data_IF_568776570379
#
_entry.id   IF_568776570379
#
_cell.length_a   1.000
_cell.length_b   1.000
_cell.length_c   1.000
_cell.angle_alpha   90.00
_cell.angle_beta   90.00
_cell.angle_gamma   90.00
#
_symmetry.space_group_name_H-M   'P 1'
#
loop_
_entity.id
_entity.type
_entity.pdbx_description
1 polymer ?
#
# COMPACT_ATOMS: atom_id res chain seq x y z
N UNK A 1 -2.06 6.84 7.14
CA UNK A 1 -2.78 8.00 7.60
C UNK A 1 -4.30 6.94 8.13
N UNK A 2 -4.97 7.49 8.87
CA UNK A 2 -6.42 6.95 9.06
C UNK A 2 -7.47 7.81 8.84
N UNK A 3 -8.22 6.72 7.73
CA UNK A 3 -9.67 8.11 7.57
C UNK A 3 -11.00 7.11 7.68
N UNK A 4 -11.93 8.12 8.00
CA UNK A 4 -12.76 8.25 8.54
C UNK A 4 -13.98 8.77 7.40
N UNK A 5 -14.88 8.02 6.56
CA UNK A 5 -15.99 8.70 5.39
C UNK A 5 -17.24 7.90 5.81
N UNK A 6 -18.07 9.25 5.08
CA UNK A 6 -19.98 8.89 5.11
C UNK A 6 -19.77 9.08 3.25
N UNK A 7 -20.67 8.32 3.23
CA UNK A 7 -21.21 8.38 1.99
C UNK A 7 -23.05 8.27 2.21
N UNK A 8 -23.07 9.57 1.60
CA UNK A 8 -24.97 10.15 1.95
C UNK A 8 -25.20 11.01 0.87
N UNK A 9 -26.63 11.36 0.40
CA UNK A 9 -27.03 11.90 -0.04
C UNK A 9 -26.79 14.11 0.17
N UNK A 10 -26.97 14.83 -0.78
CA UNK A 10 -26.50 15.81 -0.29
C UNK A 10 -27.27 16.66 0.41
N UNK A 11 -28.68 16.36 0.97
CA UNK A 11 -29.31 17.16 1.55
C UNK A 11 -28.96 16.97 3.37
N UNK A 12 -27.96 15.67 3.51
CA UNK A 12 -27.42 15.12 4.81
C UNK A 12 -26.11 15.41 4.73
N UNK A 13 -25.26 16.06 4.19
CA UNK A 13 -23.76 16.65 4.55
C UNK A 13 -23.72 17.48 5.82
N UNK A 14 -24.71 18.16 6.26
CA UNK A 14 -24.39 18.85 7.61
C UNK A 14 -24.81 17.52 8.99
N UNK A 15 -24.90 16.47 8.39
CA UNK A 15 -25.08 15.16 9.01
C UNK A 15 -23.65 14.85 9.43
N UNK A 16 -23.24 14.54 8.51
CA UNK A 16 -21.59 14.01 8.10
C UNK A 16 -20.55 15.22 8.90
N UNK A 17 -21.22 16.35 8.73
CA UNK A 17 -20.33 17.22 9.68
C UNK A 17 -20.00 17.26 10.95
N UNK A 18 -21.57 17.05 11.59
CA UNK A 18 -21.81 17.30 13.14
C UNK A 18 -21.13 16.32 13.77
N UNK A 19 -21.51 14.77 12.88
CA UNK A 19 -20.77 13.62 13.63
C UNK A 19 -19.19 13.61 13.72
N UNK A 20 -18.87 14.15 12.63
CA UNK A 20 -17.47 14.24 12.57
C UNK A 20 -16.47 14.85 13.46
N UNK A 21 -17.54 16.31 13.46
CA UNK A 21 -17.11 17.20 14.40
C UNK A 21 -16.57 16.11 15.84
N UNK A 22 -17.95 15.88 16.32
CA UNK A 22 -18.43 15.08 17.35
C UNK A 22 -17.30 14.35 18.06
N UNK A 23 -17.11 13.46 17.11
CA UNK A 23 -15.64 12.56 17.02
C UNK A 23 -14.87 13.21 17.08
N UNK A 24 -14.58 14.24 16.77
CA UNK A 24 -12.98 14.90 16.86
C UNK A 24 -12.87 15.25 18.29
N UNK A 25 -14.24 15.97 18.72
CA UNK A 25 -14.00 16.69 19.97
C UNK A 25 -14.79 16.24 21.43
N UNK A 26 -15.44 15.03 21.18
CA UNK A 26 -16.26 14.47 22.29
C UNK A 26 -15.84 13.01 22.34
N UNK A 27 -15.25 12.57 21.59
CA UNK A 27 -15.29 10.91 21.63
C UNK A 27 -15.06 10.71 23.14
N UNK A 28 -15.55 9.82 23.93
CA UNK A 28 -15.55 9.09 25.33
C UNK A 28 -14.89 7.69 24.84
N UNK A 29 -14.18 7.56 25.87
CA UNK A 29 -13.55 6.28 25.74
C UNK A 29 -13.71 5.62 27.16
N UNK A 30 -14.78 4.82 27.66
CA UNK A 30 -14.64 4.31 28.50
C UNK A 30 -14.07 3.40 28.91
N UNK A 31 -13.47 2.95 29.90
CA UNK A 31 -12.77 1.55 30.21
C UNK A 31 -13.74 0.23 29.58
N UNK A 32 -14.59 0.29 30.28
CA UNK A 32 -15.70 -1.17 29.83
C UNK A 32 -15.93 -1.17 28.38
N UNK A 33 -16.12 -0.26 27.59
CA UNK A 33 -16.12 -0.37 26.12
C UNK A 33 -14.46 -0.52 25.32
N UNK A 34 -14.09 0.00 26.34
CA UNK A 34 -12.38 -0.42 25.43
C UNK A 34 -12.01 -1.89 25.89
N UNK A 35 -12.57 -2.24 27.01
CA UNK A 35 -12.29 -3.73 27.51
C UNK A 35 -12.99 -4.69 26.42
N UNK A 36 -14.08 -4.76 25.79
CA UNK A 36 -15.48 -5.28 24.99
C UNK A 36 -14.31 -5.05 23.54
N UNK A 37 -14.27 -3.55 23.15
CA UNK A 37 -13.54 -3.49 21.33
C UNK A 37 -12.50 -4.07 21.50
N UNK A 38 -11.37 -4.10 22.51
CA UNK A 38 -9.69 -4.65 22.62
C UNK A 38 -10.34 -6.05 21.88
N UNK A 39 -11.20 -6.83 22.46
CA UNK A 39 -11.14 -8.33 22.05
C UNK A 39 -11.25 -8.15 20.68
N UNK A 40 -12.57 -7.58 20.35
CA UNK A 40 -13.08 -7.14 18.56
C UNK A 40 -12.16 -7.46 18.08
N UNK A 41 -11.40 -6.58 18.24
CA UNK A 41 -9.71 -6.18 17.55
C UNK A 41 -8.89 -7.02 17.22
N UNK A 42 -8.76 -7.85 18.62
CA UNK A 42 -8.12 -9.21 18.66
C UNK A 42 -8.76 -10.29 17.42
N UNK A 43 -10.31 -10.50 17.73
CA UNK A 43 -10.71 -11.18 17.01
C UNK A 43 -10.86 -10.77 14.96
N UNK A 44 -10.88 -9.72 15.17
CA UNK A 44 -10.62 -9.57 14.04
C UNK A 44 -8.91 -9.44 13.04
N UNK A 45 -7.74 -9.35 14.09
CA UNK A 45 -6.80 -9.88 13.97
C UNK A 45 -6.12 -11.54 13.47
N UNK A 46 -7.38 -12.20 14.21
CA UNK A 46 -7.30 -13.22 14.08
C UNK A 46 -7.81 -13.87 12.73
N UNK A 47 -9.21 -13.45 12.47
CA UNK A 47 -9.94 -13.48 11.03
C UNK A 47 -9.06 -13.28 10.00
N UNK A 48 -8.59 -12.04 9.82
CA UNK A 48 -7.91 -11.25 9.01
C UNK A 48 -6.12 -11.79 8.43
N UNK A 49 -5.39 -12.18 9.58
CA UNK A 49 -4.55 -12.66 9.20
C UNK A 49 -3.97 -13.70 10.30
N UNK A 50 -4.49 -14.44 11.39
CA UNK A 50 -3.85 -15.70 12.23
C UNK A 50 -4.14 -16.87 11.21
N UNK A 51 -5.30 -16.69 11.46
CA UNK A 51 -6.29 -17.41 10.63
C UNK A 51 -6.10 -18.02 8.74
N UNK A 52 -5.64 -17.06 8.48
CA UNK A 52 -4.85 -16.68 7.08
C UNK A 52 -3.44 -16.98 6.33
N UNK A 53 -3.82 -18.09 6.13
CA UNK A 53 -1.45 -18.79 5.82
C UNK A 53 -1.05 -17.74 5.19
N UNK A 54 -1.44 -17.00 3.96
CA UNK A 54 -0.92 -15.93 3.14
C UNK A 54 -0.77 -14.50 3.12
N UNK A 55 -2.00 -14.62 4.38
CA UNK A 55 -1.78 -12.60 5.47
C UNK A 55 -0.93 -12.91 6.43
N UNK A 56 -0.74 -13.81 7.26
CA UNK A 56 0.23 -14.16 8.32
C UNK A 56 1.99 -14.47 7.47
N UNK A 57 1.75 -15.04 6.21
CA UNK A 57 3.53 -14.90 5.68
C UNK A 57 3.85 -13.38 4.93
N UNK A 58 2.53 -12.83 4.71
CA UNK A 58 2.80 -11.67 3.94
C UNK A 58 3.46 -10.67 5.23
N UNK A 59 2.18 -10.81 6.33
CA UNK A 59 3.26 -9.69 7.87
C UNK A 59 4.47 -10.15 8.02
N UNK A 60 4.76 -11.59 8.25
CA UNK A 60 6.30 -11.60 8.08
C UNK A 60 7.18 -11.20 7.17
N UNK A 61 6.70 -11.71 5.97
CA UNK A 61 7.60 -10.97 4.94
C UNK A 61 7.69 -8.90 5.20
N UNK A 62 6.69 -8.35 5.35
CA UNK A 62 6.74 -7.31 5.45
C UNK A 62 7.85 -6.95 6.76
N UNK A 63 7.45 -7.46 7.81
CA UNK A 63 8.33 -7.33 9.08
C UNK A 63 10.04 -7.29 8.61
N UNK A 64 10.52 -8.16 7.89
CA UNK A 64 11.55 -8.75 7.30
C UNK A 64 12.18 -7.45 6.52
N UNK A 65 11.16 -7.07 5.39
CA UNK A 65 11.13 -6.63 4.17
C UNK A 65 11.78 -4.65 4.63
N UNK A 66 11.00 -4.33 6.02
CA UNK A 66 11.34 -3.29 6.55
C UNK A 66 12.05 -2.92 7.92
N UNK A 67 13.49 -2.95 8.17
CA UNK A 67 14.23 -3.54 9.26
C UNK A 67 14.31 -2.18 10.17
N UNK A 68 14.12 -1.03 9.30
CA UNK A 68 13.92 0.29 9.92
C UNK A 68 12.77 1.28 10.10
N UNK A 69 12.33 1.31 9.15
CA UNK A 69 10.92 1.76 8.92
C UNK A 69 9.88 1.04 9.72
N UNK A 70 8.72 2.25 10.16
CA UNK A 70 7.75 1.90 11.24
C UNK A 70 6.92 1.40 10.48
N UNK A 71 6.88 0.60 8.89
CA UNK A 71 6.21 -0.06 7.94
C UNK A 71 6.13 -1.76 8.26
N UNK A 72 6.86 -1.96 9.08
CA UNK A 72 7.38 -3.28 9.15
C UNK A 72 6.34 -3.50 10.69
N UNK A 73 5.58 -2.61 11.26
CA UNK A 73 4.34 -3.02 12.48
C UNK A 73 2.77 -2.92 11.54
N UNK A 74 1.81 -4.40 11.43
CA UNK A 74 1.10 -4.56 10.76
C UNK A 74 -0.14 -3.42 11.39
N UNK A 75 -1.15 -3.24 10.33
CA UNK A 75 -1.77 -2.35 10.80
C UNK A 75 -3.11 -2.29 11.80
N UNK A 76 -3.26 -3.36 11.97
CA UNK A 76 -3.68 -4.01 13.33
C UNK A 76 -3.68 -3.93 14.40
N UNK A 77 -1.71 -4.09 14.24
CA UNK A 77 -1.12 -4.09 15.48
C UNK A 77 -0.70 -5.16 15.84
N UNK A 78 1.02 -5.66 16.71
CA UNK A 78 0.81 -7.42 17.02
C UNK A 78 -0.04 -7.78 18.06
N UNK A 79 -0.25 -8.83 18.35
CA UNK A 79 -1.07 -9.61 19.03
C UNK A 79 -0.77 -9.34 20.18
N UNK A 80 1.05 -8.94 20.95
CA UNK A 80 1.68 -8.83 21.99
C UNK A 80 1.35 -7.43 22.43
N UNK A 81 0.86 -6.66 21.37
CA UNK A 81 0.62 -5.21 21.86
C UNK A 81 -0.54 -4.68 21.94
N UNK A 82 -1.34 -5.60 21.53
CA UNK A 82 -2.84 -5.52 21.75
C UNK A 82 -3.42 -6.24 23.05
N UNK A 83 -2.10 -7.05 23.31
CA UNK A 83 -2.62 -7.96 24.66
C UNK A 83 -2.28 -7.21 26.03
N UNK A 84 -1.57 -5.99 25.70
CA UNK A 84 -1.01 -4.96 26.93
C UNK A 84 -1.52 -3.67 26.65
N UNK A 85 -2.63 -3.06 26.11
CA UNK A 85 -2.77 -2.26 25.49
C UNK A 85 -3.88 -1.63 26.60
N UNK A 86 -3.72 -0.30 27.24
CA UNK A 86 -4.22 0.19 27.93
C UNK A 86 -5.17 1.65 27.29
N UNK A 87 -6.73 1.56 28.20
CA UNK A 87 -7.49 2.96 27.84
C UNK A 87 -6.64 3.89 27.44
N UNK A 88 -5.86 4.01 28.74
CA UNK A 88 -5.02 5.35 28.75
C UNK A 88 -4.07 5.83 28.00
N UNK A 89 -3.81 5.07 27.69
CA UNK A 89 -2.51 4.98 26.12
C UNK A 89 -3.40 5.62 24.79
N UNK A 90 -4.72 4.90 24.68
CA UNK A 90 -5.47 4.68 23.87
C UNK A 90 -5.87 6.47 23.59
N UNK A 91 -6.61 6.88 25.18
CA UNK A 91 -7.20 8.29 25.50
C UNK A 91 -6.30 9.26 25.26
N UNK A 92 -4.72 8.77 25.45
CA UNK A 92 -3.50 9.95 25.45
C UNK A 92 -3.09 9.80 23.88
N UNK A 93 -2.98 8.93 22.95
CA UNK A 93 -3.29 9.32 21.41
C UNK A 93 -4.00 10.12 20.71
N UNK A 94 -5.50 9.60 21.46
CA UNK A 94 -6.75 10.43 21.28
C UNK A 94 -6.15 12.02 21.38
N UNK A 95 -5.87 12.44 22.52
CA UNK A 95 -5.81 13.73 22.72
C UNK A 95 -4.53 14.22 22.18
N UNK A 96 -3.40 13.78 21.44
CA UNK A 96 -2.69 13.94 21.02
C UNK A 96 -2.58 14.64 19.55
N UNK A 97 -3.75 13.38 18.79
CA UNK A 97 -3.22 13.47 16.95
C UNK A 97 -4.63 13.89 16.57
N UNK A 98 -6.06 13.94 17.60
CA UNK A 98 -6.91 14.26 16.79
C UNK A 98 -7.82 15.61 17.08
N UNK A 99 -7.14 16.51 16.10
CA UNK A 99 -7.25 17.80 16.65
C UNK A 99 -7.45 18.44 14.87
N UNK A 100 -8.28 19.72 14.52
CA UNK A 100 -8.41 20.09 13.31
C UNK A 100 -7.27 20.52 12.87
N UNK A 101 -6.16 20.67 13.59
CA UNK A 101 -5.00 21.36 12.74
C UNK A 101 -3.66 19.94 12.52
N UNK A 102 -4.19 18.97 12.52
CA UNK A 102 -3.61 17.23 12.22
C UNK A 102 -5.08 16.79 10.93
N UNK A 103 -5.74 17.46 10.57
CA UNK A 103 -6.73 16.81 10.13
C UNK A 103 -7.20 17.48 8.83
N UNK A 104 -7.25 16.65 7.93
CA UNK A 104 -7.55 17.00 6.38
C UNK A 104 -9.16 16.68 6.38
N UNK A 105 -10.12 17.18 5.61
CA UNK A 105 -11.49 17.44 5.55
C UNK A 105 -11.65 17.23 3.77
N UNK A 106 -12.33 16.33 3.49
CA UNK A 106 -12.50 16.19 2.32
C UNK A 106 -13.82 16.20 1.68
N UNK A 107 -14.31 16.94 0.43
CA UNK A 107 -15.56 16.59 0.34
C UNK A 107 -15.86 16.69 -0.99
N UNK A 108 -16.42 15.47 -1.85
CA UNK A 108 -16.31 15.47 -3.02
C UNK A 108 -18.00 14.94 -3.80
N UNK A 109 -18.65 15.57 -4.07
CA UNK A 109 -20.03 15.33 -4.68
C UNK A 109 -20.78 16.95 -4.83
N UNK A 110 -22.20 16.64 -5.23
CA UNK A 110 -22.71 18.18 -5.57
C UNK A 110 -22.61 19.14 -4.84
N UNK A 111 -21.81 19.50 -4.23
CA UNK A 111 -21.61 21.18 -3.15
C UNK A 111 -20.48 21.80 -3.59
N UNK A 112 -21.32 23.31 -3.34
CA UNK A 112 -20.40 24.18 -3.33
C UNK A 112 -18.71 24.27 -2.36
N UNK A 113 -17.61 25.06 -2.50
CA UNK A 113 -17.22 25.34 -2.11
C UNK A 113 -17.12 26.36 -0.65
N UNK A 114 -18.27 27.14 -0.53
CA UNK A 114 -18.39 27.97 0.19
C UNK A 114 -19.92 27.69 0.93
N UNK A 115 -20.22 26.60 0.59
CA UNK A 115 -21.24 25.15 1.51
C UNK A 115 -20.48 24.41 2.53
N UNK A 116 -18.80 24.14 1.50
CA UNK A 116 -18.49 23.12 2.71
C UNK A 116 -18.14 23.66 3.37
N UNK A 117 -17.21 25.18 2.96
CA UNK A 117 -16.33 26.12 4.04
C UNK A 117 -17.36 26.52 5.14
N UNK A 118 -18.80 27.01 4.88
CA UNK A 118 -19.55 27.21 5.87
C UNK A 118 -20.03 26.16 7.04
N UNK A 119 -20.15 25.07 6.23
CA UNK A 119 -20.53 23.33 7.58
C UNK A 119 -18.94 23.46 8.49
N UNK A 120 -18.03 23.78 7.53
CA UNK A 120 -16.36 23.08 8.40
C UNK A 120 -16.56 24.44 9.04
N UNK A 121 -16.34 25.93 9.03
CA UNK A 121 -16.86 26.78 10.16
C UNK A 121 -17.73 26.70 11.22
N UNK A 122 -18.74 26.13 11.03
CA UNK A 122 -19.79 25.94 11.90
C UNK A 122 -19.42 24.71 13.16
N UNK A 123 -19.00 23.23 12.12
CA UNK A 123 -18.87 22.49 12.74
C UNK A 123 -17.61 22.12 13.59
N UNK A 124 -16.54 22.26 12.66
CA UNK A 124 -15.06 22.36 13.06
C UNK A 124 -14.70 23.67 13.94
N UNK A 125 -14.55 24.57 13.51
CA UNK A 125 -14.35 26.20 13.80
C UNK A 125 -14.16 26.26 14.98
N UNK A 126 -15.57 25.61 16.00
CA UNK A 126 -15.21 26.14 17.41
C UNK A 126 -14.53 25.32 18.30
N UNK A 127 -13.41 23.69 17.29
CA UNK A 127 -12.78 23.00 18.37
C UNK A 127 -11.69 23.91 18.18
N UNK A 128 -10.98 23.84 19.06
CA UNK A 128 -9.77 24.45 19.72
C UNK A 128 -8.47 23.67 19.17
N UNK A 129 -7.54 24.33 18.45
CA UNK A 129 -6.68 23.85 17.49
C UNK A 129 -5.62 23.30 19.19
N UNK A 130 -4.45 22.41 18.67
CA UNK A 130 -3.84 21.93 20.39
C UNK A 130 -2.15 21.56 19.62
N UNK A 131 -1.25 21.59 20.35
CA UNK A 131 -0.03 21.19 19.39
C UNK A 131 -0.03 19.90 19.35
N UNK A 132 0.62 19.27 18.07
CA UNK A 132 0.03 18.17 17.77
C UNK A 132 2.08 17.80 18.04
N UNK A 133 2.55 16.22 17.74
CA UNK A 133 3.71 15.88 18.02
C UNK A 133 4.69 16.16 16.71
N UNK A 134 5.71 16.07 16.69
CA UNK A 134 6.24 16.34 15.23
C UNK A 134 5.97 14.64 14.65
N UNK A 135 5.85 14.97 13.44
CA UNK A 135 5.35 13.24 12.78
C UNK A 135 6.92 12.57 12.52
N UNK A 136 7.18 11.79 13.12
CA UNK A 136 8.68 10.57 12.66
C UNK A 136 8.05 10.39 11.03
N UNK A 137 8.63 10.50 10.17
CA UNK A 137 8.59 10.10 8.95
C UNK A 137 8.81 8.52 8.97
N UNK A 138 8.48 7.16 8.34
CA UNK A 138 9.22 6.64 8.19
C UNK A 138 10.13 6.25 7.93
N UNK A 139 11.41 6.78 7.73
CA UNK A 139 12.83 5.89 7.20
C UNK A 139 13.11 4.34 6.79
N UNK A 140 13.46 4.43 5.69
CA UNK A 140 13.83 3.00 5.67
C UNK A 140 15.44 3.23 5.20
N UNK A 141 16.45 1.93 5.16
CA UNK A 141 17.42 1.77 4.43
C UNK A 141 17.76 1.94 3.01
N UNK A 142 17.98 2.34 2.11
CA UNK A 142 18.08 2.25 0.94
C UNK A 142 18.65 0.84 0.60
N UNK A 143 19.51 0.24 0.92
CA UNK A 143 20.60 -0.77 0.51
C UNK A 143 20.56 -1.68 1.77
N UNK A 144 19.16 -2.44 2.50
CA UNK A 144 19.63 -2.85 3.52
C UNK A 144 20.32 -4.57 3.81
N UNK A 145 20.83 -4.60 2.56
CA UNK A 145 21.44 -6.12 2.01
C UNK A 145 20.08 -7.02 1.54
N UNK A 146 20.42 -8.64 1.15
CA UNK A 146 19.66 -9.46 0.82
C UNK A 146 19.21 -10.04 2.21
N UNK A 147 18.01 -10.30 1.97
CA UNK A 147 17.12 -11.28 3.54
C UNK A 147 16.35 -11.91 2.61
N UNK A 148 16.39 -13.25 2.84
CA UNK A 148 15.75 -14.67 2.89
C UNK A 148 14.89 -15.28 4.45
N UNK A 149 13.56 -15.56 4.38
CA UNK A 149 12.60 -15.93 4.97
C UNK A 149 12.20 -17.29 4.51
N UNK A 150 12.07 -18.66 5.25
CA UNK A 150 11.37 -19.87 4.63
C UNK A 150 10.08 -19.98 5.92
N UNK A 151 8.67 -19.75 5.35
CA UNK A 151 7.41 -19.86 6.49
C UNK A 151 7.19 -21.07 6.30
N UNK A 152 6.61 -22.03 6.92
CA UNK A 152 5.68 -22.79 6.74
C UNK A 152 4.48 -22.73 7.60
N UNK A 153 3.33 -22.44 6.44
CA UNK A 153 2.07 -22.48 6.65
C UNK A 153 1.29 -23.34 6.41
N UNK A 154 -0.29 -23.08 7.17
CA UNK A 154 -1.23 -24.22 6.22
C UNK A 154 -1.92 -23.87 4.64
N UNK A 155 -1.23 -23.80 4.05
CA UNK A 155 -1.37 -23.91 2.42
C UNK A 155 -1.24 -25.01 1.92
N UNK A 156 -1.85 -25.41 0.80
CA UNK A 156 -1.72 -26.50 -0.40
C UNK A 156 -0.56 -26.15 -1.32
N UNK A 157 -0.48 -24.94 -2.06
CA UNK A 157 0.34 -24.62 -2.75
C UNK A 157 1.78 -23.48 -2.44
N UNK A 158 2.55 -23.83 -2.73
CA UNK A 158 4.15 -23.44 -2.40
C UNK A 158 3.82 -21.55 -2.82
N UNK A 159 4.56 -20.57 -2.49
CA UNK A 159 4.06 -19.25 -2.92
C UNK A 159 5.48 -18.61 -2.50
N UNK A 160 5.80 -17.28 -3.39
CA UNK A 160 7.33 -16.65 -3.40
C UNK A 160 6.58 -15.62 -3.40
N UNK A 161 7.74 -14.57 -2.17
CA UNK A 161 7.19 -13.03 -2.24
C UNK A 161 8.85 -12.63 -2.43
N UNK A 162 8.64 -11.60 -3.82
CA UNK A 162 10.05 -11.14 -3.38
C UNK A 162 9.87 -9.38 -3.24
N UNK A 163 10.34 -8.69 -2.42
CA UNK A 163 9.81 -7.26 -2.26
C UNK A 163 11.69 -6.86 -2.58
N UNK A 164 11.67 -5.27 -3.03
CA UNK A 164 12.88 -4.18 -3.36
C UNK A 164 12.13 -3.21 -2.83
N UNK A 165 13.08 -2.55 -1.32
CA UNK A 165 12.80 -1.06 -1.12
C UNK A 165 12.97 0.01 -1.84
N UNK A 166 12.26 0.50 -2.49
CA UNK A 166 12.17 1.70 -3.27
C UNK A 166 11.57 2.85 -2.59
N UNK A 167 11.86 4.15 -3.13
CA UNK A 167 11.36 5.43 -3.03
C UNK A 167 9.54 5.39 -3.30
N UNK A 168 9.33 6.35 -2.22
CA UNK A 168 7.62 6.88 -2.77
C UNK A 168 8.04 8.22 -3.72
N UNK A 169 6.83 8.66 -4.06
CA UNK A 169 6.82 10.12 -4.44
C UNK A 169 7.47 11.24 -3.20
N UNK A 170 7.04 10.59 -1.85
CA UNK A 170 7.47 11.78 -0.99
C UNK A 170 8.95 11.40 -0.90
N UNK A 171 9.37 10.10 -1.32
CA UNK A 171 11.08 10.07 -0.90
C UNK A 171 11.65 10.35 -1.82
N UNK A 172 11.56 9.79 -2.98
CA UNK A 172 12.40 9.79 -4.00
C UNK A 172 12.96 11.54 -4.79
N UNK A 173 14.51 11.37 -4.76
CA UNK A 173 15.15 12.70 -5.39
C UNK A 173 15.03 12.51 -6.82
N UNK A 174 14.15 11.97 -7.88
CA UNK A 174 13.79 11.83 -9.15
C UNK A 174 12.36 11.17 -8.90
N UNK A 175 11.38 12.00 -9.03
CA UNK A 175 10.22 11.61 -9.16
C UNK A 175 9.86 11.01 -10.54
N UNK A 176 10.45 11.28 -11.79
CA UNK A 176 10.81 10.40 -12.67
C UNK A 176 10.98 8.76 -12.66
N UNK A 177 11.62 8.51 -11.81
CA UNK A 177 11.92 7.18 -11.43
C UNK A 177 10.80 6.48 -10.80
N UNK A 178 10.30 7.33 -9.74
CA UNK A 178 8.71 6.68 -9.23
C UNK A 178 7.85 6.59 -10.34
N UNK A 179 7.20 7.42 -11.29
CA UNK A 179 6.62 7.20 -12.37
C UNK A 179 6.95 6.03 -13.50
N UNK A 180 8.45 5.80 -13.32
CA UNK A 180 8.71 4.45 -13.67
C UNK A 180 8.39 3.07 -13.44
N UNK A 181 8.90 2.93 -12.38
CA UNK A 181 8.64 2.16 -11.22
C UNK A 181 6.64 1.81 -11.40
N UNK A 182 5.74 2.61 -11.82
CA UNK A 182 5.00 2.56 -11.91
C UNK A 182 4.34 1.52 -13.15
N UNK A 183 4.99 1.86 -13.94
CA UNK A 183 5.00 1.34 -15.22
C UNK A 183 5.77 0.01 -15.45
N UNK A 184 6.68 -0.17 -14.82
CA UNK A 184 7.15 -1.41 -14.46
C UNK A 184 6.56 -2.36 -13.90
N UNK A 185 5.38 -1.79 -12.48
CA UNK A 185 4.83 -2.61 -12.18
C UNK A 185 3.46 -3.44 -13.06
N UNK A 186 2.96 -2.87 -13.90
CA UNK A 186 1.86 -2.34 -14.92
C UNK A 186 2.38 -3.28 -16.27
N UNK A 187 4.17 -3.04 -16.47
CA UNK A 187 4.85 -3.91 -17.96
C UNK A 187 4.47 -5.24 -17.19
N UNK A 188 4.80 -5.72 -15.85
CA UNK A 188 5.07 -7.32 -15.29
C UNK A 188 3.32 -7.45 -15.10
N UNK A 189 2.41 -6.71 -14.84
CA UNK A 189 1.43 -7.78 -14.16
C UNK A 189 -0.01 -6.53 -14.97
N UNK A 190 0.43 -6.05 -16.12
CA UNK A 190 -0.71 -5.04 -16.09
C UNK A 190 -2.05 -6.04 -17.14
N UNK A 191 -2.41 -6.94 -16.16
CA UNK A 191 -3.57 -7.83 -16.89
C UNK A 191 -3.05 -9.07 -18.11
N UNK A 192 -3.84 -9.09 -18.86
CA UNK A 192 -3.64 -10.75 -19.77
C UNK A 192 -2.03 -10.82 -20.52
N UNK A 193 -1.99 -9.07 -21.04
CA UNK A 193 -1.06 -8.88 -21.71
C UNK A 193 0.47 -8.36 -21.01
N UNK A 194 0.44 -8.17 -19.52
CA UNK A 194 1.89 -8.18 -19.00
C UNK A 194 2.62 -9.67 -18.93
N UNK A 195 3.48 -9.34 -18.59
CA UNK A 195 4.91 -10.34 -18.88
C UNK A 195 5.10 -11.21 -18.14
N UNK A 196 4.25 -11.32 -16.80
CA UNK A 196 4.25 -12.19 -16.11
C UNK A 196 3.48 -12.79 -16.60
N UNK A 197 2.04 -12.88 -16.55
CA UNK A 197 1.12 -13.82 -17.88
C UNK A 197 1.18 -14.23 -19.00
N UNK A 198 1.76 -13.73 -19.47
CA UNK A 198 2.70 -13.87 -21.15
C UNK A 198 3.71 -14.83 -20.96
N UNK A 199 5.15 -14.63 -20.41
CA UNK A 199 6.01 -15.17 -20.56
C UNK A 199 6.23 -16.36 -19.20
N UNK A 200 5.63 -16.48 -18.14
CA UNK A 200 5.71 -17.14 -17.13
C UNK A 200 4.57 -18.41 -16.59
N UNK A 201 3.37 -17.82 -16.98
CA UNK A 201 2.16 -18.56 -17.01
C UNK A 201 1.89 -19.00 -17.87
N UNK A 202 1.77 -18.36 -19.07
CA UNK A 202 1.26 -19.13 -20.62
C UNK A 202 2.44 -19.86 -21.69
N UNK A 203 3.44 -19.01 -21.52
CA UNK A 203 5.03 -18.97 -21.59
C UNK A 203 5.54 -20.81 -21.27
N UNK A 204 6.25 -20.23 -20.60
CA UNK A 204 7.44 -21.03 -20.00
C UNK A 204 6.15 -22.22 -18.74
N UNK A 205 5.40 -21.57 -18.77
CA UNK A 205 4.23 -22.51 -17.51
C UNK A 205 5.03 -22.63 -16.78
N UNK A 206 5.98 -21.29 -15.70
CA UNK A 206 6.49 -22.03 -14.64
C UNK A 206 6.46 -21.67 -13.64
N UNK A 207 4.68 -20.45 -13.21
CA UNK A 207 3.70 -20.08 -12.41
C UNK A 207 2.75 -20.68 -13.34
N UNK A 208 1.74 -20.58 -12.01
CA UNK A 208 0.03 -20.84 -12.10
C UNK A 208 -0.38 -19.54 -11.93
N UNK A 209 0.33 -18.48 -11.41
CA UNK A 209 0.13 -17.39 -11.23
C UNK A 209 0.77 -16.54 -10.67
N UNK A 210 0.76 -14.95 -11.12
CA UNK A 210 2.03 -14.44 -10.01
C UNK A 210 1.12 -12.54 -10.43
N UNK A 211 2.17 -11.65 -9.57
CA UNK A 211 1.90 -10.18 -9.56
C UNK A 211 2.89 -9.46 -9.14
N UNK A 212 2.61 -8.52 -9.53
CA UNK A 212 3.73 -7.03 -9.01
C UNK A 212 2.78 -5.99 -8.57
N UNK A 213 3.29 -5.19 -7.64
CA UNK A 213 2.63 -3.97 -6.42
C UNK A 213 3.37 -3.41 -6.22
N UNK A 214 2.98 -2.10 -6.40
CA UNK A 214 4.00 -0.97 -6.12
C UNK A 214 3.01 0.44 -5.44
N UNK A 215 3.06 0.80 -4.34
CA UNK A 215 2.60 1.97 -3.88
C UNK A 215 3.51 3.53 -4.13
N UNK A 216 2.97 4.16 -4.94
CA UNK A 216 3.92 5.37 -5.02
C UNK A 216 3.80 6.45 -4.05
N UNK A 217 2.64 6.25 -3.00
CA UNK A 217 1.54 7.71 -2.46
C UNK A 217 2.34 7.37 -0.98
N UNK A 218 3.19 6.52 -0.59
CA UNK A 218 3.39 6.22 0.81
C UNK A 218 4.04 7.82 1.31
N UNK A 219 3.88 8.01 2.82
CA UNK A 219 5.06 8.85 3.37
C UNK A 219 6.29 8.72 3.15
N UNK A 220 6.70 7.44 3.97
CA UNK A 220 7.89 6.76 3.49
C UNK A 220 8.10 5.79 2.21
N UNK A 221 9.27 5.49 2.41
CA UNK A 221 9.76 5.00 1.05
C UNK A 221 9.09 3.30 0.87
N UNK A 222 8.71 3.23 0.30
CA UNK A 222 7.30 1.69 -0.58
C UNK A 222 8.29 0.45 -0.82
N UNK A 223 7.58 -0.72 -1.14
CA UNK A 223 8.36 -1.57 -1.31
C UNK A 223 7.65 -2.37 -2.60
N UNK A 224 8.40 -2.47 -3.36
CA UNK A 224 7.91 -3.29 -4.61
C UNK A 224 7.99 -4.22 -4.60
N UNK A 225 6.93 -4.60 -4.53
CA UNK A 225 6.33 -6.52 -4.78
C UNK A 225 6.39 -7.30 -5.54
N UNK A 226 6.77 -8.50 -6.06
CA UNK A 226 6.29 -9.69 -7.05
C UNK A 226 6.41 -10.70 -6.05
N UNK A 227 5.31 -11.48 -6.72
CA UNK A 227 4.60 -12.82 -5.93
C UNK A 227 4.14 -13.83 -6.90
N UNK A 228 4.52 -14.89 -6.60
CA UNK A 228 4.42 -16.12 -8.12
C UNK A 228 4.36 -17.09 -7.31
N UNK A 229 3.07 -18.41 -7.74
CA UNK A 229 2.78 -19.14 -7.45
C UNK A 229 3.65 -20.19 -8.33
N UNK A 230 4.43 -20.92 -7.87
CA UNK A 230 5.26 -22.20 -9.03
C UNK A 230 4.46 -23.43 -9.55
N UNK A 231 4.02 -23.53 -10.79
CA UNK A 231 3.00 -24.34 -11.04
C UNK A 231 3.51 -26.11 -10.70
N UNK A 232 3.17 -26.17 -9.75
CA UNK A 232 3.46 -27.57 -9.21
C UNK A 232 2.92 -28.64 -10.04
N UNK A 233 1.55 -28.21 -11.22
CA UNK A 233 0.69 -29.03 -12.23
C UNK A 233 1.59 -29.57 -12.75
N UNK A 234 2.89 -28.73 -13.41
CA UNK A 234 3.69 -28.79 -14.09
C UNK A 234 5.34 -29.67 -13.54
N UNK A 235 5.22 -29.57 -12.52
CA UNK A 235 6.49 -29.81 -11.64
C UNK A 235 7.39 -28.80 -12.09
N UNK A 236 6.70 -27.35 -11.75
CA UNK A 236 7.78 -26.50 -11.51
C UNK A 236 8.55 -26.08 -9.77
N UNK A 237 9.40 -26.00 -9.82
CA UNK A 237 10.06 -25.63 -8.68
C UNK A 237 9.96 -24.12 -8.09
N UNK A 238 9.76 -24.20 -6.83
CA UNK A 238 10.23 -22.39 -5.82
C UNK A 238 11.47 -21.91 -6.35
N UNK A 239 12.47 -22.53 -6.85
CA UNK A 239 14.06 -22.21 -7.57
C UNK A 239 13.50 -21.50 -9.20
N UNK A 240 12.24 -22.51 -9.71
CA UNK A 240 12.29 -22.15 -11.22
C UNK A 240 11.63 -20.92 -11.11
N UNK A 241 10.28 -20.66 -10.50
CA UNK A 241 9.54 -19.43 -10.35
C UNK A 241 10.44 -18.36 -10.26
N UNK A 242 11.20 -18.48 -9.15
CA UNK A 242 12.13 -17.21 -8.98
C UNK A 242 13.15 -16.80 -9.61
N UNK A 243 13.71 -18.10 -10.53
CA UNK A 243 14.89 -17.62 -11.85
C UNK A 243 13.66 -16.56 -12.81
N UNK A 244 12.37 -17.64 -13.04
CA UNK A 244 11.70 -16.93 -14.11
C UNK A 244 11.45 -14.90 -13.58
N UNK A 245 11.33 -15.30 -12.47
CA UNK A 245 11.00 -13.53 -12.39
C UNK A 245 12.28 -12.77 -11.73
N UNK A 246 13.20 -13.39 -11.45
CA UNK A 246 14.60 -12.59 -11.95
C UNK A 246 14.71 -12.32 -13.48
N UNK A 247 14.50 -13.50 -14.58
CA UNK A 247 14.78 -13.10 -15.92
C UNK A 247 14.06 -11.99 -16.61
N UNK A 248 12.93 -11.73 -15.91
CA UNK A 248 12.05 -10.73 -16.59
C UNK A 248 12.74 -9.62 -15.76
N UNK A 249 12.82 -9.45 -14.99
CA UNK A 249 13.64 -8.30 -14.09
C UNK A 249 15.07 -7.85 -14.79
N UNK A 250 16.14 -8.71 -15.00
CA UNK A 250 17.32 -8.69 -15.94
C UNK A 250 16.69 -8.15 -17.68
N UNK A 251 15.75 -8.63 -17.92
CA UNK A 251 15.34 -8.43 -19.44
C UNK A 251 15.23 -6.73 -19.35
N UNK A 252 14.31 -6.27 -17.85
CA UNK A 252 14.67 -4.52 -17.94
C UNK A 252 15.71 -4.40 -17.75
N UNK A 253 16.57 -4.35 -17.33
CA UNK A 253 17.69 -3.92 -16.50
C UNK A 253 18.66 -3.83 -18.44
N UNK A 254 18.20 -4.85 -18.87
CA UNK A 254 19.42 -5.05 -19.94
C UNK A 254 18.99 -4.44 -21.21
N UNK A 255 17.53 -4.52 -21.43
CA UNK A 255 16.49 -4.17 -22.71
C UNK A 255 15.56 -3.31 -22.44
N UNK A 256 15.75 -2.08 -22.91
CA UNK A 256 14.41 -1.26 -22.76
C UNK A 256 12.89 -1.91 -23.04
N UNK A 257 11.94 -1.74 -22.59
CA UNK A 257 11.00 -2.11 -23.37
C UNK A 257 10.82 -1.25 -24.94
N UNK A 258 9.80 -2.11 -25.98
CA UNK A 258 9.70 -1.14 -27.23
C UNK A 258 8.89 -0.09 -26.62
N UNK A 259 8.60 0.77 -28.05
CA UNK A 259 7.79 2.09 -27.79
C UNK A 259 6.27 1.65 -27.46
N UNK A 260 6.06 0.63 -28.46
CA UNK A 260 4.81 0.50 -28.34
C UNK A 260 4.16 -0.99 -26.88
N UNK A 261 5.18 -1.45 -26.65
CA UNK A 261 4.45 -2.07 -25.43
C UNK A 261 4.76 -0.71 -24.21
N UNK A 262 5.45 -0.23 -23.99
CA UNK A 262 5.42 1.05 -23.45
C UNK A 262 3.62 1.99 -23.44
N UNK A 263 3.97 2.48 -24.52
CA UNK A 263 2.59 2.80 -25.11
C UNK A 263 1.05 2.37 -24.66
N UNK A 264 1.24 1.19 -25.02
CA UNK A 264 0.34 0.12 -24.38
C UNK A 264 -0.51 0.30 -23.00
N UNK A 265 0.80 -0.44 -22.08
CA UNK A 265 1.07 -0.13 -20.95
C UNK A 265 0.55 0.99 -20.16
N UNK A 266 1.04 2.30 -20.40
CA UNK A 266 0.79 4.16 -20.28
C UNK A 266 -0.87 4.13 -20.52
N UNK A 267 -1.42 3.13 -21.50
CA UNK A 267 -2.53 3.61 -22.09
C UNK A 267 -3.64 3.14 -21.13
N UNK A 268 -2.98 1.87 -20.22
CA UNK A 268 -3.65 0.87 -19.83
C UNK A 268 -3.49 1.61 -18.48
N UNK A 269 -2.65 2.24 -17.81
CA UNK A 269 -2.80 2.67 -16.19
C UNK A 269 -3.05 4.12 -16.36
N UNK A 270 -3.14 5.41 -17.30
CA UNK A 270 -4.06 6.49 -18.05
C UNK A 270 -5.46 6.02 -17.49
N UNK A 271 -6.12 5.13 -18.32
CA UNK A 271 -7.19 4.70 -18.19
C UNK A 271 -7.56 4.59 -17.15
N UNK A 272 -6.99 3.29 -16.06
CA UNK A 272 -7.83 3.36 -15.12
C UNK A 272 -7.62 4.23 -14.53
N UNK A 273 -6.94 5.64 -14.06
CA UNK A 273 -6.71 6.49 -13.55
C UNK A 273 -8.08 7.87 -13.64
N UNK A 274 -8.18 7.79 -15.17
CA UNK A 274 -9.55 7.93 -15.41
C UNK A 274 -10.64 7.87 -15.15
N UNK A 275 -10.51 6.41 -15.42
CA UNK A 275 -12.09 5.55 -14.51
C UNK A 275 -12.13 5.65 -13.06
N UNK A 276 -11.29 5.82 -12.21
CA UNK A 276 -10.97 6.01 -10.86
C UNK A 276 -11.59 7.66 -10.47
N UNK A 277 -11.74 8.52 -11.48
CA UNK A 277 -12.11 9.62 -11.62
C UNK A 277 -13.74 9.75 -10.98
N UNK A 278 -14.24 8.63 -11.79
CA UNK A 278 -16.01 8.65 -11.95
C UNK A 278 -16.14 8.17 -10.50
N UNK A 279 -15.99 7.72 -9.25
CA UNK A 279 -15.97 7.98 -8.01
C UNK A 279 -15.88 8.50 -6.99
N UNK A 280 -16.61 9.04 -6.48
CA UNK A 280 -16.90 10.14 -5.33
C UNK A 280 -15.51 9.69 -4.49
N UNK A 281 -15.77 8.22 -4.25
CA UNK A 281 -15.36 7.88 -2.62
C UNK A 281 -13.86 7.67 -3.54
N UNK A 282 -13.35 7.45 -4.24
CA UNK A 282 -12.13 6.83 -5.30
C UNK A 282 -11.56 8.51 -5.09
N UNK A 283 -11.82 9.69 -5.61
CA UNK A 283 -11.51 10.59 -5.37
C UNK A 283 -11.35 11.51 -4.37
N UNK A 284 -12.05 11.16 -3.22
CA UNK A 284 -11.98 11.85 -2.14
C UNK A 284 -10.77 11.30 -1.18
N UNK A 285 -10.75 9.74 -1.45
CA UNK A 285 -9.37 8.79 -1.09
C UNK A 285 -8.33 9.34 -1.81
N UNK A 286 -8.57 9.11 -3.03
CA UNK A 286 -6.94 9.87 -3.81
C UNK A 286 -6.31 11.52 -3.01
N UNK A 287 -7.70 12.44 -2.89
CA UNK A 287 -6.94 13.63 -2.31
C UNK A 287 -6.78 13.71 -1.14
N UNK A 288 -7.15 12.94 -0.32
CA UNK A 288 -7.10 12.97 0.76
C UNK A 288 -5.94 12.10 1.13
N UNK A 289 -5.20 10.75 0.62
CA UNK A 289 -4.09 10.04 0.58
C UNK A 289 -3.39 11.20 0.71
N UNK A 290 -3.08 11.98 -0.64
CA UNK A 290 -2.31 12.85 -1.25
C UNK A 290 -1.88 13.62 -0.20
N UNK A 291 -2.80 14.75 0.56
CA UNK A 291 -2.56 15.47 1.68
C UNK A 291 -2.32 15.02 3.07
N UNK A 292 -2.57 13.88 3.71
CA UNK A 292 -2.19 13.72 4.72
C UNK A 292 -0.79 12.52 4.72
N UNK A 293 -0.36 12.11 3.93
CA UNK A 293 1.15 11.82 3.02
C UNK A 293 2.30 12.80 3.36
N UNK A 294 1.50 14.11 3.08
CA UNK A 294 2.38 15.19 2.87
C UNK A 294 3.14 15.69 1.48
N UNK A 295 2.13 15.26 1.04
CA UNK A 295 2.10 15.27 -0.71
C UNK A 295 0.77 16.31 -0.90
N UNK A 296 0.84 17.51 -2.01
CA UNK A 296 -0.20 18.54 -2.69
C UNK A 296 -1.41 17.51 -3.60
N UNK A 297 -2.32 17.19 -3.03
CA UNK A 297 -3.59 17.07 -3.94
C UNK A 297 -3.31 17.56 -5.52
N UNK A 298 -2.65 18.49 -5.75
CA UNK A 298 -2.33 19.09 -7.10
C UNK A 298 -2.01 18.02 -8.02
N UNK A 299 -0.80 17.06 -7.01
CA UNK A 299 -0.26 15.93 -7.82
C UNK A 299 -0.86 15.17 -8.99
N UNK A 300 -2.78 15.51 -8.71
CA UNK A 300 -3.22 14.76 -9.74
C UNK A 300 -3.70 16.07 -11.08
N UNK A 301 -3.23 16.70 -10.97
CA UNK A 301 -3.17 17.39 -12.24
C UNK A 301 -1.80 17.55 -13.41
N UNK A 302 -1.33 16.59 -12.75
CA UNK A 302 0.59 17.16 -13.45
C UNK A 302 0.65 15.02 -13.48
N UNK A 303 -0.23 14.31 -12.76
CA UNK A 303 0.20 12.88 -12.86
C UNK A 303 0.42 12.24 -14.49
N UNK A 304 -1.04 12.67 -14.99
CA UNK A 304 -0.80 12.01 -16.49
C UNK A 304 0.24 12.71 -17.25
N UNK A 305 0.26 13.58 -17.34
CA UNK A 305 1.65 14.26 -18.18
C UNK A 305 2.88 13.80 -18.09
N UNK A 306 3.15 13.54 -16.08
CA UNK A 306 4.55 12.76 -16.02
C UNK A 306 4.40 10.84 -16.33
N UNK A 307 3.51 11.23 -16.33
CA UNK A 307 3.52 9.15 -16.85
C UNK A 307 3.76 9.68 -18.14
N UNK A 308 3.20 10.08 -18.93
CA UNK A 308 3.27 10.19 -20.49
C UNK A 308 4.37 10.29 -21.05
N UNK A 309 5.44 11.73 -20.28
CA UNK A 309 6.97 11.67 -20.12
C UNK A 309 7.74 10.75 -20.14
N UNK A 310 7.72 9.56 -19.13
CA UNK A 310 8.28 8.44 -19.01
C UNK A 310 8.79 7.70 -20.48
N UNK A 311 10.09 7.78 -20.57
CA UNK A 311 10.85 6.86 -21.66
C UNK A 311 11.32 5.47 -21.53
N UNK A 312 11.29 4.48 -22.46
CA UNK A 312 11.40 3.46 -22.65
C UNK A 312 13.33 2.91 -21.53
N UNK A 313 13.76 4.17 -21.75
CA UNK A 313 15.60 4.12 -20.96
C UNK A 313 15.27 4.73 -19.88
N UNK A 314 14.34 5.53 -19.02
CA UNK A 314 13.31 5.51 -17.45
C UNK A 314 13.45 4.37 -16.71
N UNK A 315 12.64 3.89 -17.88
CA UNK A 315 12.25 2.05 -17.69
C UNK A 315 13.60 1.49 -16.98
N UNK A 316 14.53 1.58 -17.98
CA UNK A 316 15.38 0.71 -17.87
C UNK A 316 16.69 0.70 -16.61
N UNK A 317 16.87 2.58 -16.63
CA UNK A 317 17.75 3.05 -15.62
C UNK A 317 17.27 2.88 -14.34
N UNK A 318 15.62 3.25 -14.08
CA UNK A 318 14.60 2.99 -12.89
C UNK A 318 14.92 0.79 -12.59
N UNK A 319 14.80 0.15 -13.08
CA UNK A 319 15.26 -1.44 -13.28
C UNK A 319 16.58 -1.69 -12.75
N UNK A 320 17.56 -1.03 -13.19
CA UNK A 320 19.09 -1.16 -12.96
C UNK A 320 19.14 -0.67 -11.47
N UNK A 321 18.54 0.56 -11.13
CA UNK A 321 18.90 0.99 -9.54
C UNK A 321 18.23 0.19 -8.64
N UNK A 322 16.72 -0.18 -8.93
CA UNK A 322 16.32 -0.55 -7.32
C UNK A 322 16.00 -2.17 -7.61
N UNK A 323 16.38 -2.62 -9.20
CA UNK A 323 15.93 -4.46 -8.84
C UNK A 323 17.34 -5.21 -8.36
N UNK A 324 17.98 -4.95 -7.49
CA UNK A 324 19.40 -5.02 -6.95
C UNK A 324 19.05 -6.56 -5.90
N UNK A 325 20.09 -6.88 -5.48
CA UNK A 325 20.01 -8.08 -4.44
C UNK A 325 20.57 -7.15 -2.93
N UNK A 326 20.92 -6.02 -3.03
CA UNK A 326 21.16 -5.26 -1.65
C UNK A 326 20.26 -4.47 -1.17
N UNK A 327 18.81 -4.75 -2.14
CA UNK A 327 17.41 -4.25 -1.86
C UNK A 327 16.27 -5.14 -1.76
N UNK A 328 16.91 -6.42 -1.81
CA UNK A 328 15.92 -7.54 -1.92
C UNK A 328 15.82 -8.24 -0.92
N UNK A 329 14.67 -8.68 -0.42
CA UNK A 329 13.51 -9.48 0.64
C UNK A 329 13.02 -10.50 -0.55
N UNK A 330 13.31 -11.86 0.47
CA UNK A 330 12.57 -13.16 -0.18
C UNK A 330 11.76 -13.83 0.60
N UNK A 331 10.67 -14.51 0.53
CA UNK A 331 10.00 -15.48 1.23
C UNK A 331 9.65 -16.32 0.03
N UNK A 332 10.45 -17.57 0.97
CA UNK A 332 9.92 -18.83 0.60
C UNK A 332 8.63 -19.22 1.18
N UNK A 333 6.93 -19.43 0.61
CA UNK A 333 6.21 -19.91 1.71
C UNK A 333 5.67 -21.44 1.28
N UNK A 334 5.91 -22.11 2.29
CA UNK A 334 5.75 -23.45 1.94
C UNK A 334 4.83 -24.00 2.39
N UNK A 335 3.96 -25.21 1.94
CA UNK A 335 3.16 -25.78 2.99
C UNK A 335 3.45 -26.64 4.39
N UNK A 336 3.23 -26.43 5.27
CA UNK A 336 3.43 -27.42 6.66
C UNK A 336 3.53 -29.01 6.12
N UNK A 337 3.89 -29.46 6.64
CA UNK A 337 4.46 -31.18 6.06
C UNK A 337 3.25 -31.77 7.31
N UNK A 338 2.62 -32.46 6.66
CA UNK A 338 1.04 -33.04 7.27
C UNK A 338 1.68 -34.55 8.10
N UNK A 339 2.43 -34.12 9.20
CA UNK A 339 2.34 -35.33 9.68
C UNK A 339 1.00 -36.27 9.82
N UNK A 340 1.52 -37.35 8.82
CA UNK A 340 0.70 -38.25 9.11
C UNK A 340 0.46 -39.08 10.92
N UNK A 341 0.12 -38.88 11.35
CA UNK A 341 0.09 -40.13 13.21
C UNK A 341 -1.31 -40.68 12.40
#
# INVERSE_FOLDING_TARGET
>A
FTAYYQVLARDRLGVAFELEADRMASLRLPADEFAREIEVIKEERRLRTDDKPMSKAYERFKAMAYPASGYHTPTIGWMADLDRMKVEELRHWYQSWYVPNNATLVVVGDVTPDEVKTLAQRYFGPIAKRDVPPAKIPMELAEPGERQITLHVQTQLPSLMLGFNVPSIATAQDKRSVNALRLISALLDGGYSGRIPTQLERGEELVSGGSSSYDAYTRGDSLFTLSATPNTQKNKTMAQAEAGLWKLLEQLKTTAPSAEELERVRAQVIAGLVYERDSITSQATAIGQLETVGLSWKLMDTELAELESVTPEDIQKAAKLYFTRERLSVAHVLPEETTHE
#
